data_IF_564625660615
#
_entry.id   IF_564625660615
#
_cell.length_a   1.000
_cell.length_b   1.000
_cell.length_c   1.000
_cell.angle_alpha   90.00
_cell.angle_beta   90.00
_cell.angle_gamma   90.00
#
_symmetry.space_group_name_H-M   'P 1'
#
loop_
_entity.id
_entity.type
_entity.pdbx_description
1 polymer ?
#
# COMPACT_ATOMS: atom_id res chain seq x y z
N UNK A 1 5.79 1.93 -10.82
CA UNK A 1 6.45 3.52 -10.46
C UNK A 1 5.09 4.32 -10.59
N UNK A 2 3.87 4.28 -11.33
CA UNK A 2 2.92 4.91 -10.84
C UNK A 2 1.79 4.71 -10.58
N UNK A 3 1.69 3.43 -10.16
CA UNK A 3 0.25 2.87 -8.94
C UNK A 3 0.32 4.01 -7.76
N UNK A 4 1.04 4.46 -6.84
CA UNK A 4 0.92 5.00 -5.87
C UNK A 4 0.28 6.91 -6.63
N UNK A 5 0.42 7.44 -7.51
CA UNK A 5 -0.15 8.34 -8.41
C UNK A 5 -1.22 8.25 -8.78
N UNK A 6 -1.74 7.30 -9.88
CA UNK A 6 -3.16 6.49 -9.50
C UNK A 6 -3.97 6.19 -8.98
N UNK A 7 -3.70 5.60 -7.73
CA UNK A 7 -4.10 5.31 -6.35
C UNK A 7 -4.57 6.77 -5.91
N UNK A 8 -3.41 7.98 -5.81
CA UNK A 8 -4.16 9.28 -5.43
C UNK A 8 -5.25 9.70 -6.23
N UNK A 9 -5.25 9.48 -7.47
CA UNK A 9 -6.18 10.13 -8.14
C UNK A 9 -7.77 9.66 -7.65
N UNK A 10 -7.72 7.68 -7.76
CA UNK A 10 -8.84 6.88 -7.35
C UNK A 10 -9.31 7.38 -6.20
N UNK A 11 -8.27 8.06 -5.35
CA UNK A 11 -9.06 8.53 -3.74
C UNK A 11 -9.96 9.93 -3.73
N UNK A 12 -9.66 10.64 -5.13
CA UNK A 12 -10.20 12.07 -4.99
C UNK A 12 -12.21 11.76 -4.97
N UNK A 13 -12.44 12.98 -4.56
CA UNK A 13 -13.91 12.94 -4.15
C UNK A 13 -14.62 12.83 -5.29
N UNK A 14 -14.24 13.54 -6.17
CA UNK A 14 -14.41 13.14 -8.19
C UNK A 14 -14.63 11.55 -8.51
N UNK A 15 -13.74 10.98 -7.85
CA UNK A 15 -13.90 9.91 -8.09
C UNK A 15 -14.63 8.50 -6.89
N UNK A 16 -15.15 9.44 -6.43
CA UNK A 16 -15.90 8.80 -4.80
C UNK A 16 -15.19 8.29 -4.05
N UNK A 17 -13.79 8.87 -3.66
CA UNK A 17 -13.46 9.02 -2.17
C UNK A 17 -14.35 10.14 -1.67
N UNK A 18 -14.09 9.66 -0.22
CA UNK A 18 -14.71 10.23 1.04
C UNK A 18 -14.00 11.01 2.03
N UNK A 19 -12.94 11.53 1.74
CA UNK A 19 -12.14 11.89 3.09
C UNK A 19 -12.42 12.46 3.71
N UNK A 20 -11.82 12.32 5.23
CA UNK A 20 -12.34 13.22 6.16
C UNK A 20 -14.01 12.20 6.66
N UNK A 21 -14.73 11.23 5.96
CA UNK A 21 -15.66 10.88 6.17
C UNK A 21 -16.28 9.47 6.46
N UNK A 22 -14.39 8.46 6.03
CA UNK A 22 -14.14 7.50 6.24
C UNK A 22 -12.49 7.39 6.27
N UNK A 23 -12.51 6.20 6.81
CA UNK A 23 -11.04 5.81 6.67
C UNK A 23 -10.74 5.83 5.02
N UNK A 24 -9.45 5.98 4.27
CA UNK A 24 -9.26 5.77 3.34
C UNK A 24 -7.87 4.67 3.41
N UNK A 25 -7.87 3.20 2.45
CA UNK A 25 -6.72 2.60 3.02
C UNK A 25 -6.68 2.33 1.61
N UNK A 26 -5.33 2.07 1.02
CA UNK A 26 -4.62 1.70 -0.18
C UNK A 26 -4.18 0.01 -0.09
N UNK A 27 -4.02 -0.69 -0.58
CA UNK A 27 -3.24 -1.93 -0.59
C UNK A 27 -2.76 -2.14 -1.87
N UNK A 28 -1.27 -2.03 -1.40
CA UNK A 28 0.09 -2.24 -2.88
C UNK A 28 0.33 -4.13 -2.60
N UNK A 29 0.45 -4.55 -3.96
CA UNK A 29 0.94 -5.79 -4.25
C UNK A 29 2.39 -5.37 -4.97
N UNK A 30 3.15 -5.98 -4.33
CA UNK A 30 4.01 -6.00 -5.44
C UNK A 30 5.14 -7.87 -5.04
N UNK A 31 5.59 -8.24 -6.62
CA UNK A 31 6.63 -9.25 -6.37
C UNK A 31 8.34 -8.95 -6.49
N UNK A 32 8.50 -7.37 -6.63
CA UNK A 32 9.50 -6.83 -6.87
C UNK A 32 10.10 -5.46 -6.63
N UNK A 33 10.81 -5.01 -7.42
CA UNK A 33 11.24 -3.76 -6.89
C UNK A 33 10.46 -2.63 -7.79
N UNK A 34 10.47 -1.33 -7.41
CA UNK A 34 9.86 -0.02 -8.52
C UNK A 34 11.87 -0.03 -9.34
N UNK A 35 10.84 0.16 -10.76
CA UNK A 35 11.86 0.65 -11.71
C UNK A 35 12.25 2.29 -11.50
N UNK A 36 11.86 3.14 -10.59
CA UNK A 36 12.28 3.96 -10.42
C UNK A 36 12.03 4.26 -8.89
N UNK A 37 12.76 4.23 -7.86
CA UNK A 37 11.96 3.67 -6.53
C UNK A 37 12.26 5.39 -5.59
N UNK A 38 12.67 6.61 -6.50
CA UNK A 38 12.65 7.88 -5.58
C UNK A 38 11.11 8.37 -5.92
N UNK A 39 10.76 8.01 -7.21
CA UNK A 39 9.17 8.30 -7.47
C UNK A 39 8.53 7.42 -7.25
N UNK A 40 8.59 6.59 -7.00
CA UNK A 40 7.83 5.44 -5.76
C UNK A 40 7.76 6.03 -4.63
N UNK A 41 8.69 6.39 -3.37
CA UNK A 41 8.31 6.97 -2.46
C UNK A 41 8.11 8.16 -2.11
N UNK A 42 8.31 9.05 -3.47
CA UNK A 42 7.59 10.48 -3.27
C UNK A 42 6.00 10.41 -3.34
N UNK A 43 5.58 9.72 -4.40
CA UNK A 43 4.33 9.31 -4.64
C UNK A 43 3.47 8.51 -3.85
N UNK A 44 4.27 7.44 -2.66
CA UNK A 44 3.86 6.82 -2.08
C UNK A 44 3.58 8.08 -0.77
N UNK A 45 4.38 9.64 0.14
CA UNK A 45 4.52 9.65 1.11
C UNK A 45 3.23 11.31 0.68
N UNK A 46 3.16 11.26 -1.35
CA UNK A 46 1.85 12.26 -1.60
C UNK A 46 0.69 11.41 -0.89
N UNK A 47 0.64 10.09 -1.03
CA UNK A 47 -0.37 9.35 -0.53
C UNK A 47 -0.77 9.53 0.57
N UNK A 48 0.20 8.88 1.38
CA UNK A 48 0.14 9.22 2.78
C UNK A 48 -0.64 10.56 3.24
N UNK A 49 -0.07 11.83 2.97
CA UNK A 49 0.15 13.36 3.18
C UNK A 49 -1.83 13.45 3.11
N UNK A 50 -2.07 12.36 2.46
CA UNK A 50 -3.52 12.51 2.04
C UNK A 50 -4.57 12.17 2.43
N UNK A 51 -4.06 11.76 3.57
CA UNK A 51 -4.49 10.69 4.63
C UNK A 51 -5.34 9.34 4.10
N UNK A 52 -4.60 8.99 2.71
CA UNK A 52 -4.17 7.12 2.64
C UNK A 52 -3.63 6.29 3.52
N UNK A 53 -3.84 5.29 4.82
CA UNK A 53 -3.42 4.42 4.92
C UNK A 53 -2.92 3.16 3.65
N UNK A 54 -1.90 3.16 3.75
CA UNK A 54 -1.31 2.05 2.74
C UNK A 54 -1.06 1.13 3.32
N UNK A 55 -1.02 -0.24 2.86
CA UNK A 55 -0.77 -1.47 3.25
C UNK A 55 0.38 -1.72 2.11
N UNK A 56 1.50 -2.64 2.53
CA UNK A 56 2.45 -3.27 1.54
C UNK A 56 2.56 -4.57 1.64
N UNK A 57 2.25 -5.33 0.72
CA UNK A 57 2.29 -6.67 1.01
C UNK A 57 2.86 -6.99 -0.25
N UNK A 58 4.22 -7.81 -0.01
CA UNK A 58 5.39 -8.10 -0.88
C UNK A 58 5.13 -9.29 -0.76
N UNK A 59 5.27 -10.56 -2.41
CA UNK A 59 5.75 -11.66 -2.77
C UNK A 59 6.75 -11.75 -3.22
N UNK A 60 7.61 -13.26 -2.86
CA UNK A 60 8.33 -13.63 -3.33
C UNK A 60 9.39 -12.51 -4.41
N UNK A 61 10.67 -12.12 -4.15
CA UNK A 61 11.21 -11.49 -4.65
C UNK A 61 11.35 -10.08 -4.58
N UNK A 62 10.12 -9.57 -3.89
CA UNK A 62 9.71 -7.91 -3.36
C UNK A 62 10.93 -7.64 -2.55
N UNK A 63 11.50 -6.34 -2.87
CA UNK A 63 12.22 -5.80 -2.09
C UNK A 63 11.60 -4.57 -0.26
N UNK A 64 12.06 -5.76 0.33
CA UNK A 64 11.31 -5.44 2.09
C UNK A 64 11.89 -3.96 2.38
N UNK A 65 12.70 -3.36 2.07
CA UNK A 65 13.71 -2.09 3.02
C UNK A 65 12.24 -1.01 2.00
N UNK A 66 12.37 -1.23 0.91
CA UNK A 66 11.40 -0.54 -0.22
C UNK A 66 9.78 -0.50 0.51
N UNK A 67 9.01 -1.77 0.87
CA UNK A 67 7.75 -1.78 1.12
C UNK A 67 7.80 -1.17 2.36
N UNK A 68 8.91 -1.07 3.86
CA UNK A 68 8.55 -0.26 4.91
C UNK A 68 8.87 1.39 4.59
N UNK A 69 9.30 1.71 3.49
CA UNK A 69 9.29 3.13 2.91
C UNK A 69 7.77 3.57 2.94
N UNK A 70 7.22 2.78 1.88
CA UNK A 70 5.92 2.98 1.13
C UNK A 70 4.66 2.67 2.09
N UNK A 71 4.92 1.50 2.67
CA UNK A 71 4.11 1.63 3.77
C UNK A 71 3.52 2.89 4.67
N UNK A 72 2.33 2.47 5.34
CA UNK A 72 1.98 3.88 6.52
C UNK A 72 2.73 3.81 7.84
N UNK A 73 2.62 2.28 8.48
CA UNK A 73 3.38 2.13 9.63
C UNK A 73 3.89 0.62 9.54
N UNK A 74 4.94 0.69 10.86
CA UNK A 74 5.86 -1.03 10.37
C UNK A 74 4.82 -1.90 10.40
N UNK A 75 3.68 -2.30 11.24
CA UNK A 75 2.77 -3.03 10.73
C UNK A 75 2.09 -3.53 9.56
N UNK A 76 1.95 -2.48 8.98
CA UNK A 76 1.05 -2.37 7.28
C UNK A 76 1.88 -3.19 6.58
N UNK A 77 3.05 -3.91 6.59
CA UNK A 77 3.73 -4.33 5.99
C UNK A 77 3.64 -6.03 5.54
N UNK A 78 3.56 -6.94 5.11
CA UNK A 78 2.77 -8.29 4.84
C UNK A 78 3.97 -8.85 3.68
N UNK A 79 4.47 -10.24 4.37
CA UNK A 79 4.99 -10.62 2.87
C UNK A 79 5.18 -12.36 3.13
N UNK A 80 4.85 -12.40 1.71
CA UNK A 80 4.27 -14.09 1.71
C UNK A 80 5.65 -14.91 0.69
N UNK A 81 5.85 -15.77 0.59
CA UNK A 81 6.37 -16.68 -0.17
C UNK A 81 6.20 -17.04 -1.78
N UNK A 82 4.32 -17.06 -2.10
CA UNK A 82 3.91 -17.10 -3.20
C UNK A 82 2.77 -16.48 -2.97
N UNK A 83 2.16 -16.16 -4.25
CA UNK A 83 1.08 -15.10 -4.40
C UNK A 83 -0.11 -16.08 -4.12
N UNK A 84 -0.02 -17.14 -4.05
CA UNK A 84 -1.52 -18.63 -3.76
C UNK A 84 -1.25 -18.40 -1.99
N UNK A 85 -0.55 -18.16 -1.57
CA UNK A 85 -0.44 -17.72 -0.04
C UNK A 85 -0.81 -16.79 0.46
N UNK A 86 -1.33 -15.69 -0.05
CA UNK A 86 -2.06 -14.38 0.10
C UNK A 86 -3.06 -14.76 1.18
N UNK A 87 -4.10 -15.49 0.65
CA UNK A 87 -5.14 -16.32 1.72
C UNK A 87 -4.84 -16.75 3.34
N UNK A 88 -3.68 -17.09 3.60
CA UNK A 88 -2.94 -17.36 4.71
C UNK A 88 -2.70 -15.89 5.60
N UNK A 89 -2.65 -14.52 4.98
CA UNK A 89 -2.27 -13.63 5.58
C UNK A 89 -3.51 -12.58 5.29
N UNK A 90 -4.91 -13.07 4.88
CA UNK A 90 -5.53 -12.41 4.87
C UNK A 90 -6.45 -12.04 6.54
N UNK A 91 -6.53 -12.71 7.28
CA UNK A 91 -7.25 -12.80 8.44
C UNK A 91 -6.61 -11.71 8.98
N UNK A 92 -4.71 -11.86 8.79
CA UNK A 92 -3.65 -11.04 9.77
C UNK A 92 -3.80 -9.36 9.27
N UNK A 93 -3.98 -9.43 7.83
CA UNK A 93 -4.05 -7.89 6.93
C UNK A 93 -5.68 -7.52 7.35
N UNK A 94 -6.71 -8.07 7.60
CA UNK A 94 -8.08 -7.19 8.33
C UNK A 94 -7.62 -6.97 9.76
N UNK A 95 -7.33 -7.72 10.31
CA UNK A 95 -7.30 -7.50 11.65
C UNK A 95 -6.48 -6.14 11.82
N UNK A 96 -5.44 -5.63 10.99
CA UNK A 96 -4.85 -4.44 11.26
C UNK A 96 -5.46 -3.52 10.30
N UNK A 97 -6.52 -3.78 9.48
CA UNK A 97 -7.48 -2.75 8.29
C UNK A 97 -8.47 -2.27 9.55
N UNK A 98 -9.04 -3.29 10.16
CA UNK A 98 -10.33 -2.56 10.83
C UNK A 98 -10.09 -2.47 12.59
N UNK A 99 -8.66 -1.99 12.68
CA UNK A 99 -8.09 -1.41 13.80
C UNK A 99 -8.05 -0.57 14.23
#
# INVERSE_FOLDING_TARGET
DKAFADMREGFLPAKGGRPGLVPQIAVLLTDGSATDPYTAESEANKLKNNGVEIFAIGVKGADRNALETYASRPRNVFFVDELIALNTISDAVLTELCA
#
